data_IF_647354266223
#
_entry.id   IF_647354266223
#
_cell.length_a   1.000
_cell.length_b   1.000
_cell.length_c   1.000
_cell.angle_alpha   90.00
_cell.angle_beta   90.00
_cell.angle_gamma   90.00
#
_symmetry.space_group_name_H-M   'P 1'
#
loop_
_entity.id
_entity.type
_entity.pdbx_description
1 polymer ?
#
# COMPACT_ATOMS: atom_id res chain seq x y z
N UNK A 1 4.02 42.92 8.79
CA UNK A 1 3.42 42.89 7.81
C UNK A 1 4.21 42.92 6.01
N UNK A 2 4.46 41.98 5.35
CA UNK A 2 3.51 40.76 5.28
C UNK A 2 4.36 39.67 4.77
N UNK A 3 3.37 38.26 5.70
CA UNK A 3 3.71 37.24 5.12
C UNK A 3 5.16 36.68 3.76
N UNK A 4 5.90 35.92 4.09
CA UNK A 4 6.55 35.33 3.30
C UNK A 4 5.53 34.18 2.69
N UNK A 5 5.05 33.99 1.43
CA UNK A 5 5.06 32.53 0.71
C UNK A 5 6.36 31.22 0.85
N UNK A 6 6.25 30.72 2.16
CA UNK A 6 7.10 29.47 1.80
C UNK A 6 6.48 28.20 1.02
N UNK A 7 6.97 28.37 -0.55
CA UNK A 7 6.89 27.66 -0.80
C UNK A 7 7.51 26.26 -0.88
N UNK A 8 7.09 25.30 -0.85
CA UNK A 8 7.41 24.32 -0.27
C UNK A 8 7.92 23.52 -1.18
N UNK A 9 9.63 23.11 -1.50
CA UNK A 9 9.88 21.95 -2.60
C UNK A 9 9.50 20.82 -2.12
N UNK A 10 8.74 19.81 -2.96
CA UNK A 10 8.56 19.00 -2.96
C UNK A 10 9.43 17.54 -3.26
N UNK A 11 10.10 17.59 -2.57
CA UNK A 11 12.11 17.05 -2.86
C UNK A 11 11.25 15.78 -3.48
N UNK A 12 11.39 15.01 -5.04
CA UNK A 12 11.39 14.71 -5.75
C UNK A 12 13.51 13.96 -5.31
N UNK A 13 14.03 12.88 -5.42
CA UNK A 13 15.35 12.03 -5.31
C UNK A 13 15.67 11.66 -6.61
N UNK A 14 16.78 12.19 -6.98
CA UNK A 14 17.15 11.45 -8.19
C UNK A 14 18.32 10.10 -7.83
N UNK A 15 17.69 9.22 -8.55
CA UNK A 15 18.66 8.36 -9.35
C UNK A 15 20.02 7.27 -8.81
N UNK A 16 20.22 5.83 -8.96
CA UNK A 16 21.70 5.20 -8.64
C UNK A 16 20.74 4.32 -9.82
N UNK A 17 22.34 3.27 -10.53
CA UNK A 17 21.77 2.86 -11.53
C UNK A 17 21.76 1.19 -11.46
N UNK A 18 20.77 0.32 -12.39
CA UNK A 18 20.75 -0.77 -13.26
C UNK A 18 19.51 -1.63 -13.14
N UNK A 19 19.83 -1.97 -14.61
CA UNK A 19 19.27 -2.72 -15.81
C UNK A 19 17.74 -2.30 -16.62
N UNK A 20 18.31 -2.61 -18.19
CA UNK A 20 17.57 -1.16 -19.33
C UNK A 20 16.35 -2.09 -19.64
N UNK A 21 15.94 -3.19 -18.97
CA UNK A 21 14.43 -3.86 -18.82
C UNK A 21 13.80 -3.76 -17.86
N UNK A 22 13.27 -3.43 -16.79
CA UNK A 22 12.79 -2.92 -15.97
C UNK A 22 11.95 -1.45 -16.13
N UNK A 23 10.46 -1.82 -15.93
CA UNK A 23 9.83 -0.33 -15.60
C UNK A 23 10.13 0.39 -14.65
N UNK A 24 10.34 1.72 -14.12
CA UNK A 24 10.75 2.78 -13.31
C UNK A 24 10.45 2.07 -11.85
N UNK A 25 11.54 2.14 -10.91
CA UNK A 25 11.41 2.06 -9.80
C UNK A 25 10.23 3.02 -9.58
N UNK A 26 8.73 3.32 -9.51
CA UNK A 26 8.12 3.49 -8.77
C UNK A 26 8.02 3.63 -7.70
N UNK A 27 8.67 4.43 -6.71
CA UNK A 27 8.84 4.53 -5.37
C UNK A 27 7.45 4.78 -5.06
N UNK A 28 6.34 4.08 -4.47
CA UNK A 28 4.96 3.83 -4.21
C UNK A 28 5.22 4.16 -2.59
N UNK A 29 5.45 5.38 -2.17
CA UNK A 29 5.42 5.52 -0.66
C UNK A 29 4.33 5.53 -0.11
N UNK A 30 3.55 4.90 0.52
CA UNK A 30 2.23 5.12 1.28
C UNK A 30 1.96 4.87 2.57
N UNK A 31 1.52 6.27 2.77
CA UNK A 31 1.08 6.71 4.62
C UNK A 31 -0.12 6.07 4.85
N UNK A 32 -0.40 5.32 5.71
CA UNK A 32 -1.61 4.86 6.15
C UNK A 32 -2.28 5.33 7.69
N UNK A 33 -2.93 6.54 7.79
CA UNK A 33 -3.06 6.60 9.27
C UNK A 33 -4.60 6.47 9.73
N UNK A 34 -4.74 5.63 10.78
CA UNK A 34 -6.28 4.91 10.93
C UNK A 34 -6.71 4.82 10.18
N UNK A 35 -6.45 4.22 9.31
CA UNK A 35 -7.14 3.80 7.51
C UNK A 35 -7.61 2.11 7.46
N UNK A 36 -9.07 2.02 7.14
CA UNK A 36 -9.23 0.84 7.31
C UNK A 36 -8.26 0.53 6.03
N UNK A 37 -8.34 -1.29 6.81
CA UNK A 37 -7.67 -2.18 5.43
C UNK A 37 -8.35 -2.07 4.04
N UNK A 38 -9.22 -2.38 4.20
CA UNK A 38 -10.32 -2.19 2.94
C UNK A 38 -9.98 -1.31 2.19
N UNK A 39 -10.06 -0.17 2.60
CA UNK A 39 -9.31 1.02 1.86
C UNK A 39 -7.92 1.06 1.58
N UNK A 40 -7.12 0.32 2.04
CA UNK A 40 -5.50 0.08 2.04
C UNK A 40 -5.48 -0.81 0.92
N UNK A 41 -6.12 -1.99 1.12
CA UNK A 41 -6.31 -2.82 -0.35
C UNK A 41 -6.42 -2.50 -1.43
N UNK A 42 -7.77 -1.55 -1.66
CA UNK A 42 -7.77 -0.95 -2.71
C UNK A 42 -6.55 0.15 -3.36
N UNK A 43 -6.30 1.00 -2.19
CA UNK A 43 -4.92 1.75 -2.69
C UNK A 43 -4.33 0.80 -3.49
N UNK A 44 -3.18 -0.40 -2.78
CA UNK A 44 -2.44 -1.11 -3.10
C UNK A 44 -2.99 -1.63 -4.90
N UNK A 45 -4.75 -1.95 -5.03
CA UNK A 45 -4.92 -2.62 -6.36
C UNK A 45 -4.66 -1.68 -7.41
N UNK A 46 -4.97 -0.41 -6.96
CA UNK A 46 -4.94 0.80 -7.77
C UNK A 46 -3.57 1.06 -8.17
N UNK A 47 -2.60 1.20 -7.44
CA UNK A 47 -1.05 1.61 -7.54
C UNK A 47 -0.54 0.43 -8.45
N UNK A 48 -1.11 -0.94 -8.18
CA UNK A 48 -0.08 -1.91 -8.77
C UNK A 48 -0.85 -2.69 -9.91
N UNK A 49 -1.92 -2.14 -10.19
CA UNK A 49 -2.78 -2.68 -11.43
C UNK A 49 -3.39 -4.14 -11.43
N UNK A 50 -3.05 -4.85 -10.43
CA UNK A 50 -3.88 -5.77 -9.84
C UNK A 50 -5.20 -5.96 -9.46
N UNK A 51 -5.32 -7.21 -9.18
CA UNK A 51 -6.53 -7.76 -8.85
C UNK A 51 -6.56 -8.05 -7.20
N UNK A 52 -7.24 -7.43 -6.39
CA UNK A 52 -7.30 -7.71 -5.21
C UNK A 52 -8.78 -8.22 -4.55
N UNK A 53 -8.84 -9.56 -4.43
CA UNK A 53 -10.29 -10.05 -3.68
C UNK A 53 -10.22 -9.85 -2.58
N UNK A 54 -11.17 -9.58 -1.57
CA UNK A 54 -11.06 -9.02 0.22
C UNK A 54 -12.67 -9.16 0.63
N UNK A 55 -12.85 -9.28 2.01
CA UNK A 55 -14.05 -10.28 2.48
C UNK A 55 -13.99 -8.12 3.31
N UNK A 56 -14.82 -7.51 2.43
CA UNK A 56 -15.11 -5.79 2.51
C UNK A 56 -15.76 -5.93 4.19
N UNK A 57 -16.91 -6.49 4.52
CA UNK A 57 -17.54 -6.40 5.72
C UNK A 57 -16.64 -7.09 7.00
N UNK A 58 -15.66 -8.09 6.61
CA UNK A 58 -14.63 -8.08 7.47
C UNK A 58 -13.46 -7.06 7.67
N UNK A 59 -12.81 -6.90 6.24
CA UNK A 59 -11.73 -5.82 6.70
C UNK A 59 -11.89 -4.35 6.56
N UNK A 60 -13.31 -3.96 6.90
CA UNK A 60 -14.02 -2.38 6.80
C UNK A 60 -13.71 -1.61 8.52
N UNK A 61 -14.10 -2.57 9.18
CA UNK A 61 -13.97 -2.26 10.47
C UNK A 61 -12.54 -2.45 11.61
N UNK A 62 -11.53 -2.95 10.24
CA UNK A 62 -9.73 -2.92 10.72
C UNK A 62 -9.43 -1.61 10.15
N UNK A 63 -9.22 -1.13 11.25
CA UNK A 63 -8.49 0.27 11.11
C UNK A 63 -7.59 0.23 11.68
N UNK A 64 -6.04 0.68 10.77
CA UNK A 64 -4.73 -0.04 11.25
C UNK A 64 -3.95 1.29 10.78
N UNK A 65 -2.78 1.88 11.37
CA UNK A 65 -1.73 3.08 10.88
C UNK A 65 -0.30 2.26 10.32
N UNK A 66 -0.48 1.82 8.94
CA UNK A 66 0.78 1.30 8.10
C UNK A 66 1.71 2.41 7.10
N UNK A 67 2.55 2.12 7.50
CA UNK A 67 3.82 2.67 6.58
C UNK A 67 4.65 2.17 5.77
N UNK A 68 4.00 2.11 4.17
CA UNK A 68 4.70 1.39 3.49
C UNK A 68 5.59 1.85 2.29
N UNK A 69 6.85 1.56 2.21
CA UNK A 69 8.12 2.49 2.27
C UNK A 69 8.77 1.41 1.39
N UNK A 70 9.28 1.45 -0.44
CA UNK A 70 9.95 1.00 -1.03
C UNK A 70 9.88 -0.62 -1.16
N UNK A 71 8.37 -0.84 -0.73
CA UNK A 71 8.46 -2.69 -0.51
C UNK A 71 7.69 -2.92 -2.03
N UNK A 72 7.76 -4.22 -2.13
CA UNK A 72 7.05 -4.94 -3.21
C UNK A 72 5.56 -5.13 -2.47
N UNK A 73 4.50 -5.13 -3.40
CA UNK A 73 3.07 -5.21 -3.19
C UNK A 73 2.75 -6.51 -2.64
N UNK A 74 3.43 -7.54 -2.29
CA UNK A 74 3.26 -9.18 -1.60
C UNK A 74 3.77 -8.53 -0.48
N UNK A 75 5.03 -7.75 -0.30
CA UNK A 75 5.58 -7.86 1.31
C UNK A 75 4.58 -6.74 1.84
N UNK A 76 3.79 -5.95 1.22
CA UNK A 76 2.68 -4.79 1.58
C UNK A 76 2.00 -5.32 2.20
N UNK A 77 1.08 -6.44 1.13
CA UNK A 77 0.21 -7.46 1.65
C UNK A 77 0.71 -7.98 2.74
N UNK A 78 1.62 -8.02 3.17
CA UNK A 78 2.09 -8.75 4.18
C UNK A 78 1.82 -8.48 5.72
N UNK A 79 2.68 -7.35 5.57
CA UNK A 79 2.50 -6.38 6.55
C UNK A 79 0.99 -6.18 6.58
N UNK A 80 0.76 -5.73 5.77
CA UNK A 80 -1.30 -5.36 6.23
C UNK A 80 -2.08 -6.72 6.96
N UNK A 81 -1.66 -7.71 6.55
CA UNK A 81 -1.94 -8.92 6.99
C UNK A 81 -1.63 -9.67 8.06
N UNK A 82 -0.28 -9.01 8.58
CA UNK A 82 -0.47 -9.60 9.92
C UNK A 82 -0.26 -8.81 10.79
N UNK A 83 -0.66 -7.34 10.69
CA UNK A 83 -1.54 -6.53 11.42
C UNK A 83 -3.21 -6.53 11.72
N UNK A 84 -3.59 -7.69 10.56
CA UNK A 84 -5.29 -7.99 10.91
C UNK A 84 -5.24 -9.46 11.49
N UNK A 85 -4.37 -10.31 11.56
CA UNK A 85 -4.17 -11.63 11.43
C UNK A 85 -4.51 -12.24 10.46
N UNK A 86 -4.30 -12.03 9.31
CA UNK A 86 -4.55 -12.48 7.85
C UNK A 86 -3.89 -12.93 7.25
N UNK A 87 -3.84 -13.19 5.76
CA UNK A 87 -2.65 -14.07 4.97
C UNK A 87 -3.37 -13.80 3.81
N UNK A 88 -2.66 -13.22 2.38
CA UNK A 88 -3.10 -13.49 1.24
C UNK A 88 -3.03 -14.86 0.64
N UNK A 89 -3.51 -15.26 -0.63
CA UNK A 89 -2.93 -15.96 -1.45
C UNK A 89 -3.14 -15.51 -2.90
N UNK A 90 -2.44 -16.32 -3.69
CA UNK A 90 -2.04 -15.43 -5.00
C UNK A 90 -3.02 -16.93 -6.15
N UNK A 91 -3.87 -16.40 -6.99
CA UNK A 91 -4.49 -17.55 -7.62
C UNK A 91 -4.91 -16.93 -9.17
N UNK A 92 -3.79 -17.08 -9.93
CA UNK A 92 -3.44 -16.58 -11.08
C UNK A 92 -3.02 -15.37 -11.48
N UNK A 93 -3.79 -14.44 -11.76
CA UNK A 93 -4.12 -12.57 -11.73
C UNK A 93 -4.67 -12.40 -10.89
N UNK A 94 -5.24 -12.95 -9.61
CA UNK A 94 -6.05 -12.45 -8.77
C UNK A 94 -5.41 -12.77 -7.37
N UNK A 95 -4.95 -11.79 -6.47
CA UNK A 95 -4.93 -11.87 -5.26
C UNK A 95 -5.96 -12.15 -4.31
N UNK A 96 -6.24 -12.84 -3.65
CA UNK A 96 -7.45 -13.28 -2.58
C UNK A 96 -6.86 -13.11 -1.12
N UNK A 97 -7.34 -11.76 -0.25
CA UNK A 97 -6.77 -11.41 1.13
C UNK A 97 -8.04 -11.95 1.70
N UNK A 98 -7.56 -13.23 3.17
CA UNK A 98 -8.54 -13.61 3.73
C UNK A 98 -7.75 -12.87 5.44
N UNK A 99 -9.03 -12.67 6.25
CA UNK A 99 -8.39 -12.06 7.61
C UNK A 99 -9.34 -12.57 8.36
N UNK A 100 -8.95 -13.03 9.48
CA UNK A 100 -10.21 -13.58 10.66
C UNK A 100 -10.66 -12.00 11.13
N UNK A 101 -11.07 -10.73 10.39
CA UNK A 101 -10.90 -9.52 10.99
C UNK A 101 -10.42 -9.25 12.39
N UNK A 102 -10.57 -8.06 12.79
CA UNK A 102 -10.29 -6.90 13.87
C UNK A 102 -10.93 -7.25 14.75
N UNK A 103 -10.61 -8.13 16.03
CA UNK A 103 -11.59 -7.76 17.21
C UNK A 103 -10.37 -7.61 18.66
#
# INVERSE_FOLDING_TARGET
>A
MVNHPVIIPSAAPSLKDKDPDAAPPVNYDMKFEETSVAEILKALEAAYGVKIKFDGEKMSGCIITAYLKDEDLFMRLQVVCDLIGGSYQVDGDVIKVKSRGCK
#
